data_IF_663500377855
#
_entry.id   IF_663500377855
#
_cell.length_a   1.000
_cell.length_b   1.000
_cell.length_c   1.000
_cell.angle_alpha   90.00
_cell.angle_beta   90.00
_cell.angle_gamma   90.00
#
_symmetry.space_group_name_H-M   'P 1'
#
loop_
_entity.id
_entity.type
_entity.pdbx_description
1 polymer ?
#
# COMPACT_ATOMS: atom_id res chain seq x y z
N UNK A 1 1.43 10.01 2.27
CA UNK A 1 1.13 8.61 2.40
C UNK A 1 0.08 7.85 3.85
N UNK A 2 -0.17 9.14 4.54
CA UNK A 2 -1.09 9.24 5.42
C UNK A 2 -2.62 9.01 4.73
N UNK A 3 -2.20 8.88 3.36
CA UNK A 3 -3.35 9.31 2.54
C UNK A 3 -4.12 7.82 1.83
N UNK A 4 -2.82 6.93 2.25
CA UNK A 4 -2.69 5.42 1.01
C UNK A 4 -3.82 5.16 3.16
N UNK A 5 -3.38 4.77 4.26
CA UNK A 5 -3.21 4.64 5.23
C UNK A 5 -4.80 4.73 5.46
N UNK A 6 -4.93 5.97 5.69
CA UNK A 6 -6.53 6.38 5.56
C UNK A 6 -7.46 5.26 4.91
N UNK A 7 -7.11 5.26 3.72
CA UNK A 7 -8.19 4.58 2.74
C UNK A 7 -7.91 3.15 2.89
N UNK A 8 -7.27 2.26 3.93
CA UNK A 8 -6.70 0.94 4.36
C UNK A 8 -6.31 0.07 2.53
N UNK A 9 -5.48 1.18 2.36
CA UNK A 9 -4.92 0.29 0.77
C UNK A 9 -4.28 -0.65 1.15
N UNK A 10 -4.24 -1.78 2.22
CA UNK A 10 -3.70 -2.63 2.24
C UNK A 10 -4.34 -4.13 2.16
N UNK A 11 -3.50 -5.13 2.09
CA UNK A 11 -4.11 -6.55 1.43
C UNK A 11 -5.29 -7.29 1.83
N UNK A 12 -6.04 -6.56 3.01
CA UNK A 12 -7.52 -7.20 3.67
C UNK A 12 -8.22 -7.34 2.63
N UNK A 13 -8.59 -6.13 1.54
CA UNK A 13 -9.36 -6.06 0.41
C UNK A 13 -9.34 -7.15 -0.36
N UNK A 14 -7.75 -7.86 -0.78
CA UNK A 14 -7.86 -9.26 -1.64
C UNK A 14 -9.19 -10.16 -1.12
N UNK A 15 -8.75 -10.48 0.39
CA UNK A 15 -10.08 -11.59 0.32
C UNK A 15 -10.92 -11.57 0.42
N UNK A 16 -11.66 -10.35 0.63
CA UNK A 16 -13.23 -9.88 0.92
C UNK A 16 -13.68 -9.97 -0.89
N UNK A 17 -12.92 -9.36 -2.13
CA UNK A 17 -13.11 -9.75 -3.14
C UNK A 17 -12.97 -10.76 -4.17
N UNK A 18 -12.28 -12.18 -3.65
CA UNK A 18 -12.34 -13.04 -3.75
C UNK A 18 -13.20 -14.07 -3.84
N UNK A 19 -14.00 -13.49 -2.28
CA UNK A 19 -15.03 -14.06 -1.44
C UNK A 19 -16.36 -13.54 -2.50
N UNK A 20 -16.07 -12.29 -2.51
CA UNK A 20 -17.26 -11.81 -3.88
C UNK A 20 -17.13 -12.77 -4.98
N UNK A 21 -16.22 -12.90 -5.43
CA UNK A 21 -15.83 -13.24 -7.03
C UNK A 21 -16.54 -15.25 -6.91
N UNK A 22 -16.26 -15.65 -5.72
CA UNK A 22 -16.90 -16.85 -5.25
C UNK A 22 -17.88 -17.05 -5.40
N UNK A 23 -18.99 -15.88 -4.70
CA UNK A 23 -20.44 -16.17 -4.54
C UNK A 23 -21.04 -15.65 -5.42
N UNK A 24 -20.53 -14.95 -6.52
CA UNK A 24 -21.07 -13.74 -7.60
C UNK A 24 -20.54 -14.46 -8.87
N UNK A 25 -21.16 -15.35 -9.40
CA UNK A 25 -20.87 -15.81 -10.98
C UNK A 25 -20.99 -14.68 -12.12
N UNK A 26 -21.98 -14.07 -11.92
CA UNK A 26 -22.17 -12.85 -12.35
C UNK A 26 -20.71 -11.63 -12.70
N UNK A 27 -20.01 -10.88 -11.64
CA UNK A 27 -19.38 -10.81 -11.37
C UNK A 27 -17.72 -11.54 -11.94
N UNK A 28 -17.87 -13.05 -11.34
CA UNK A 28 -16.34 -13.42 -12.07
C UNK A 28 -16.51 -13.48 -13.68
N UNK A 29 -17.47 -13.72 -14.48
CA UNK A 29 -17.77 -13.49 -15.66
C UNK A 29 -17.65 -12.32 -15.64
N UNK A 30 -17.73 -10.99 -15.49
CA UNK A 30 -17.53 -9.85 -15.96
C UNK A 30 -16.14 -9.72 -15.73
N UNK A 31 -15.61 -10.02 -14.78
CA UNK A 31 -14.01 -9.86 -14.43
C UNK A 31 -13.56 -10.26 -15.41
N UNK A 32 -13.37 -11.24 -15.97
CA UNK A 32 -13.17 -12.10 -16.71
C UNK A 32 -13.19 -11.25 -18.22
N UNK A 33 -13.88 -10.72 -18.92
CA UNK A 33 -14.54 -10.00 -19.76
C UNK A 33 -13.77 -8.51 -19.72
N UNK A 34 -13.08 -7.96 -18.38
CA UNK A 34 -12.51 -6.91 -18.21
C UNK A 34 -11.06 -6.74 -18.88
N UNK A 35 -10.51 -6.86 -19.70
CA UNK A 35 -9.24 -6.78 -20.16
C UNK A 35 -8.30 -5.24 -19.69
N UNK A 36 -7.44 -5.70 -19.04
CA UNK A 36 -5.90 -4.88 -18.86
C UNK A 36 -5.29 -5.15 -19.85
N UNK A 37 -4.70 -5.91 -20.50
CA UNK A 37 -3.92 -6.26 -21.40
C UNK A 37 -4.20 -7.15 -22.63
N UNK A 38 -3.89 -7.53 -23.86
CA UNK A 38 -4.95 -8.37 -24.13
C UNK A 38 -4.76 -9.91 -23.80
N UNK A 39 -3.94 -9.81 -22.92
CA UNK A 39 -3.65 -11.55 -22.46
C UNK A 39 -3.57 -11.55 -20.74
N UNK A 40 -4.96 -9.82 -20.10
CA UNK A 40 -4.73 -10.21 -18.88
C UNK A 40 -6.10 -9.39 -18.50
N UNK A 41 -6.77 -10.26 -17.65
CA UNK A 41 -8.01 -9.83 -17.40
C UNK A 41 -7.94 -9.05 -16.14
N UNK A 42 -8.81 -8.26 -15.85
CA UNK A 42 -9.03 -7.96 -13.73
C UNK A 42 -9.57 -9.04 -12.89
N UNK A 43 -10.06 -10.02 -13.52
CA UNK A 43 -10.33 -11.27 -12.57
C UNK A 43 -8.27 -12.22 -12.50
N UNK A 44 -7.68 -11.96 -13.22
CA UNK A 44 -5.88 -12.69 -13.92
C UNK A 44 -5.52 -11.87 -12.68
N UNK A 45 -5.63 -10.34 -12.74
CA UNK A 45 -4.79 -9.84 -11.84
C UNK A 45 -5.42 -9.81 -10.24
N UNK A 46 -7.11 -9.89 -10.32
CA UNK A 46 -7.41 -10.58 -8.64
C UNK A 46 -6.76 -11.40 -8.12
N UNK A 47 -6.51 -12.30 -8.51
CA UNK A 47 -5.87 -14.13 -8.30
C UNK A 47 -4.66 -13.74 -7.99
N UNK A 48 -3.42 -13.03 -9.12
CA UNK A 48 -2.44 -12.59 -9.41
C UNK A 48 -1.70 -11.89 -8.01
N UNK A 49 0.01 -12.09 -7.16
CA UNK A 49 0.52 -11.70 -6.70
C UNK A 49 1.03 -10.35 -6.23
N UNK A 50 0.87 -9.15 -5.74
CA UNK A 50 1.47 -7.71 -5.79
C UNK A 50 2.87 -7.68 -6.76
N UNK A 51 3.69 -8.35 -6.08
CA UNK A 51 4.75 -8.45 -6.81
C UNK A 51 4.90 -8.51 -8.38
N UNK A 52 3.94 -9.72 -8.67
CA UNK A 52 4.03 -10.31 -10.06
C UNK A 52 2.74 -9.18 -10.95
N UNK A 53 2.14 -8.95 -10.34
CA UNK A 53 1.05 -7.50 -10.77
C UNK A 53 2.46 -6.32 -11.26
N UNK A 54 3.23 -6.09 -10.22
CA UNK A 54 4.16 -5.30 -10.28
C UNK A 54 5.33 -5.20 -11.71
N UNK A 55 5.32 -6.27 -11.73
CA UNK A 55 6.42 -6.41 -13.06
C UNK A 55 5.84 -6.47 -14.24
N UNK A 56 4.36 -6.90 -14.47
CA UNK A 56 3.87 -7.06 -15.65
C UNK A 56 3.31 -5.61 -16.00
N UNK A 57 2.86 -5.05 -14.99
CA UNK A 57 2.15 -3.60 -15.72
C UNK A 57 2.68 -2.43 -15.17
N UNK A 58 2.79 -1.59 -15.83
CA UNK A 58 3.21 -0.50 -15.96
C UNK A 58 1.80 0.43 -15.46
N UNK A 59 2.33 2.11 -14.74
CA UNK A 59 1.16 2.85 -14.31
C UNK A 59 0.42 3.47 -14.73
N UNK A 60 0.73 2.90 -16.80
CA UNK A 60 0.22 3.64 -17.61
C UNK A 60 -1.37 2.79 -18.01
N UNK A 61 -0.81 1.11 -17.84
CA UNK A 61 -1.71 0.01 -18.43
C UNK A 61 -3.00 0.26 -17.23
N UNK A 62 -2.32 0.31 -15.76
CA UNK A 62 -3.93 0.83 -15.16
C UNK A 62 -4.34 1.88 -15.32
N UNK A 63 -3.55 2.88 -15.70
CA UNK A 63 -4.53 4.51 -15.86
C UNK A 63 -5.49 4.06 -17.11
N UNK A 64 -4.93 3.61 -18.34
CA UNK A 64 -5.64 3.37 -19.54
C UNK A 64 -6.76 2.31 -19.22
N UNK A 65 -6.84 1.17 -18.34
CA UNK A 65 -7.64 0.26 -17.65
C UNK A 65 -8.70 0.69 -17.33
N UNK A 66 -8.42 1.71 -16.00
CA UNK A 66 -9.35 2.06 -15.35
C UNK A 66 -10.40 3.43 -15.98
N UNK A 67 -9.86 4.19 -17.01
CA UNK A 67 -10.28 5.31 -18.34
C UNK A 67 -11.06 4.30 -19.10
N UNK A 68 -10.52 2.85 -19.81
CA UNK A 68 -11.71 2.42 -20.75
C UNK A 68 -12.55 1.63 -20.29
N UNK A 69 -12.68 0.69 -19.39
CA UNK A 69 -13.62 0.75 -18.48
C UNK A 69 -14.38 1.15 -17.52
N UNK A 70 -14.53 2.57 -17.18
CA UNK A 70 -14.73 3.28 -16.53
C UNK A 70 -15.23 2.18 -15.64
N UNK A 71 -14.51 1.51 -14.62
CA UNK A 71 -14.80 0.70 -13.62
C UNK A 71 -15.92 0.67 -12.66
N UNK A 72 -15.89 2.00 -12.40
CA UNK A 72 -16.98 2.76 -11.30
C UNK A 72 -18.49 2.58 -12.06
N UNK A 73 -18.60 2.04 -13.40
CA UNK A 73 -19.96 2.22 -13.91
C UNK A 73 -20.22 0.36 -13.90
N UNK A 74 -19.70 -0.52 -13.86
CA UNK A 74 -19.49 -1.54 -14.39
C UNK A 74 -19.35 -3.10 -13.38
N UNK A 75 -18.66 -2.79 -12.43
CA UNK A 75 -18.53 -3.70 -11.06
C UNK A 75 -19.81 -3.57 -10.06
N UNK A 76 -20.36 -4.16 -9.46
CA UNK A 76 -21.59 -4.04 -8.97
C UNK A 76 -21.64 -2.91 -7.50
N UNK A 77 -22.19 -1.96 -7.11
CA UNK A 77 -21.58 -1.21 -6.10
C UNK A 77 -21.10 -1.84 -4.89
N UNK A 78 -21.44 -3.43 -4.41
CA UNK A 78 -20.69 -4.06 -3.18
C UNK A 78 -19.16 -4.58 -3.81
N UNK A 79 -19.10 -4.41 -4.65
CA UNK A 79 -17.79 -4.98 -4.91
C UNK A 79 -17.00 -3.67 -5.66
N UNK A 80 -17.41 -2.82 -6.17
CA UNK A 80 -17.06 -1.58 -6.20
C UNK A 80 -15.37 -1.51 -5.76
N UNK A 81 -16.09 -0.76 -4.46
CA UNK A 81 -14.53 -0.16 -3.34
C UNK A 81 -13.87 -1.43 -3.50
N UNK A 82 -14.01 -2.98 -3.01
CA UNK A 82 -12.96 -3.77 -3.18
C UNK A 82 -12.14 -3.99 -3.90
N UNK A 83 -12.68 -3.65 -5.59
CA UNK A 83 -12.55 -3.62 -6.71
C UNK A 83 -10.99 -2.66 -6.79
N UNK A 84 -12.00 -1.37 -6.84
CA UNK A 84 -11.01 -0.13 -6.43
C UNK A 84 -9.52 -0.39 -5.39
N UNK A 85 -9.91 -0.93 -4.32
CA UNK A 85 -8.65 -0.89 -3.46
C UNK A 85 -7.88 -1.68 -3.82
N UNK A 86 -8.31 -3.24 -4.36
CA UNK A 86 -7.54 -4.01 -4.78
C UNK A 86 -6.71 -3.33 -6.18
N UNK A 87 -6.90 -2.48 -7.02
CA UNK A 87 -6.58 -2.23 -7.88
C UNK A 87 -5.50 -1.16 -7.73
N UNK A 88 -5.50 -0.30 -6.66
CA UNK A 88 -4.89 0.65 -5.93
C UNK A 88 -3.76 -0.04 -5.28
N UNK A 89 -3.91 -0.95 -4.70
CA UNK A 89 -2.53 -1.47 -3.78
C UNK A 89 -1.94 -2.37 -4.40
N UNK A 90 -2.37 -3.28 -6.14
CA UNK A 90 -1.39 -3.37 -7.09
C UNK A 90 -0.53 -2.20 -7.73
N UNK A 91 -1.21 -1.67 -7.94
CA UNK A 91 -0.78 -0.56 -8.52
C UNK A 91 0.50 0.23 -7.82
N UNK A 92 0.31 0.07 -6.17
CA UNK A 92 0.78 0.97 -5.30
C UNK A 92 2.22 0.39 -4.78
N UNK A 93 2.06 -0.77 -5.23
CA UNK A 93 3.14 -2.08 -4.53
C UNK A 93 4.83 -1.65 -4.94
N UNK A 94 5.29 -1.35 -6.32
CA UNK A 94 6.24 -0.21 -7.05
C UNK A 94 7.05 0.75 -5.94
N UNK A 95 5.94 1.73 -5.47
CA UNK A 95 6.27 2.57 -5.04
C UNK A 95 6.42 2.67 -3.52
N UNK A 96 5.78 1.67 -2.41
CA UNK A 96 5.97 1.08 -1.29
C UNK A 96 7.52 0.71 -1.02
N UNK A 97 7.63 -0.08 -2.25
CA UNK A 97 9.18 -1.11 -2.29
C UNK A 97 10.28 0.02 -2.10
N UNK A 98 10.03 1.01 -3.41
CA UNK A 98 11.11 2.13 -3.62
C UNK A 98 11.21 2.78 -2.13
N UNK A 99 9.97 2.85 -1.60
CA UNK A 99 9.95 4.32 -0.68
C UNK A 99 10.51 3.39 0.72
N UNK A 100 10.09 2.07 1.05
CA UNK A 100 10.89 1.50 2.22
C UNK A 100 12.11 1.10 2.12
N UNK A 101 12.85 1.17 0.97
CA UNK A 101 14.41 1.30 0.71
C UNK A 101 15.27 1.51 1.93
N UNK A 102 15.49 3.18 1.60
CA UNK A 102 16.33 3.70 2.54
C UNK A 102 15.99 3.78 3.76
N UNK A 103 14.88 3.78 4.09
CA UNK A 103 14.53 3.33 5.54
C UNK A 103 14.58 2.05 6.14
N UNK A 104 14.60 1.23 5.43
CA UNK A 104 15.00 0.16 5.66
C UNK A 104 16.32 -0.15 5.95
N UNK A 105 17.00 0.20 4.93
CA UNK A 105 18.48 0.41 5.08
C UNK A 105 19.40 1.67 5.95
N UNK A 106 18.49 2.39 6.49
CA UNK A 106 19.16 3.26 7.65
C UNK A 106 18.34 2.41 9.21
N UNK A 107 17.30 1.69 9.16
CA UNK A 107 17.08 1.07 10.45
C UNK A 107 17.69 -0.05 10.75
N UNK A 108 18.61 -0.82 9.50
CA UNK A 108 19.34 -1.79 9.80
C UNK A 108 20.68 -1.19 10.07
N UNK A 109 21.30 0.06 10.33
CA UNK A 109 22.32 0.86 10.50
C UNK A 109 23.41 0.16 9.03
N UNK A 110 23.20 0.34 8.23
CA UNK A 110 23.89 -0.07 6.52
C UNK A 110 24.41 -1.65 6.59
N UNK A 111 24.11 -2.43 7.71
CA UNK A 111 24.59 -3.72 7.98
C UNK A 111 24.35 -4.50 6.80
N UNK A 112 23.80 -4.50 6.06
CA UNK A 112 23.87 -5.16 4.64
C UNK A 112 23.74 -4.19 3.33
N UNK A 113 24.47 -4.35 2.22
CA UNK A 113 24.12 -3.87 1.14
C UNK A 113 22.74 -4.08 0.25
N UNK A 114 23.08 -1.91 0.19
CA UNK A 114 21.30 -1.97 -0.43
C UNK A 114 20.74 -2.57 -1.83
N UNK A 115 21.24 -3.09 -2.56
CA UNK A 115 21.07 -4.04 -3.33
C UNK A 115 20.16 -5.75 -2.34
N UNK A 116 20.97 -5.99 -1.33
CA UNK A 116 20.56 -7.14 -0.55
C UNK A 116 18.92 -6.58 -0.05
N UNK A 117 19.22 -5.61 0.32
CA UNK A 117 18.01 -4.92 1.31
C UNK A 117 16.49 -4.41 -0.22
N UNK A 118 16.97 -4.25 -0.82
CA UNK A 118 15.50 -4.15 -2.16
C UNK A 118 15.30 -5.97 -2.34
N UNK A 119 16.18 -6.81 -2.33
CA UNK A 119 15.33 -8.27 -2.59
C UNK A 119 15.10 -8.47 -1.32
N UNK A 120 15.22 -8.13 -0.07
CA UNK A 120 14.78 -8.59 1.21
C UNK A 120 13.23 -7.76 1.27
N UNK A 121 13.19 -6.64 0.59
CA UNK A 121 11.88 -5.91 0.45
C UNK A 121 11.21 -6.19 -0.94
N UNK A 122 11.51 -7.46 -1.66
CA UNK A 122 11.10 -8.02 -2.59
C UNK A 122 9.93 -8.92 -2.51
N UNK A 123 10.87 -9.74 -1.29
CA UNK A 123 9.92 -11.15 -0.78
C UNK A 123 8.25 -10.52 -0.44
N UNK A 124 7.76 -12.09 -1.28
CA UNK A 124 5.87 -12.22 -1.14
C UNK A 124 5.37 -11.48 0.37
N UNK A 125 6.44 -11.58 1.76
CA UNK A 125 6.23 -12.12 2.82
C UNK A 125 6.08 -10.68 3.39
N UNK A 126 6.79 -9.54 2.94
CA UNK A 126 6.54 -8.19 3.28
C UNK A 126 4.99 -7.48 2.12
N UNK A 127 3.93 -7.47 2.66
CA UNK A 127 2.81 -6.33 2.13
C UNK A 127 3.00 -5.13 2.41
N UNK A 128 1.87 -4.42 1.87
CA UNK A 128 2.14 -2.61 1.70
C UNK A 128 2.46 -2.07 3.18
N UNK A 129 1.32 -2.81 3.95
CA UNK A 129 1.41 -2.45 5.05
C UNK A 129 2.91 -2.47 5.99
N UNK A 130 3.75 -3.54 5.69
CA UNK A 130 4.73 -4.04 6.29
C UNK A 130 5.68 -2.72 6.34
N UNK A 131 5.99 -2.54 4.67
CA UNK A 131 6.77 -1.42 3.78
C UNK A 131 6.38 0.02 4.55
N UNK A 132 4.42 0.17 4.57
CA UNK A 132 4.78 1.53 5.27
C UNK A 132 5.72 1.35 6.61
N UNK A 133 4.97 0.47 7.82
CA UNK A 133 5.48 0.15 8.64
C UNK A 133 6.89 0.30 9.09
N UNK A 134 7.93 0.12 7.87
CA UNK A 134 9.24 0.05 8.29
C UNK A 134 9.30 1.98 8.12
N UNK A 135 8.54 2.54 7.16
CA UNK A 135 9.03 3.96 6.97
C UNK A 135 8.73 4.85 7.79
N UNK A 136 7.42 4.51 8.62
CA UNK A 136 7.02 5.06 9.76
C UNK A 136 7.76 4.86 10.96
N UNK A 137 8.29 3.58 11.18
CA UNK A 137 9.91 2.97 11.83
C UNK A 137 10.30 3.74 12.13
N UNK A 138 11.33 4.35 10.81
CA UNK A 138 12.30 4.96 10.60
C UNK A 138 12.19 6.58 11.08
N UNK A 139 11.22 7.11 10.30
CA UNK A 139 10.82 8.31 10.53
C UNK A 139 10.97 8.86 12.28
N UNK A 140 10.38 8.07 13.13
CA UNK A 140 10.31 7.40 14.43
C UNK A 140 12.28 7.51 15.06
N UNK A 141 12.64 6.96 14.59
CA UNK A 141 13.63 6.65 15.13
C UNK A 141 14.68 7.81 14.87
N UNK A 142 15.14 9.06 13.36
CA UNK A 142 15.21 9.79 12.57
C UNK A 142 14.39 11.50 13.57
N UNK A 143 13.22 10.89 14.41
CA UNK A 143 12.69 11.84 15.15
C UNK A 143 13.83 13.02 16.22
N UNK A 144 13.77 14.46 15.87
CA UNK A 144 14.53 15.02 17.50
C UNK A 144 13.84 15.08 18.53
N UNK A 145 14.87 14.61 19.56
CA UNK A 145 14.12 14.44 20.96
C UNK A 145 12.86 15.05 21.39
N UNK A 146 11.72 14.73 21.83
CA UNK A 146 10.58 15.48 22.39
C UNK A 146 11.16 16.13 23.06
N UNK A 147 11.17 17.77 23.39
CA UNK A 147 11.27 18.54 24.32
C UNK A 147 10.35 18.71 25.44
N UNK A 148 10.76 17.74 26.20
CA UNK A 148 9.75 17.35 27.20
C UNK A 148 9.54 18.67 27.96
N UNK A 149 7.65 18.55 28.78
CA UNK A 149 7.04 19.59 28.95
C UNK A 149 7.61 19.92 30.25
N UNK A 150 8.55 19.36 31.09
CA UNK A 150 8.83 20.13 32.13
C UNK A 150 9.34 21.22 32.29
N UNK A 151 9.45 22.27 31.84
CA UNK A 151 10.32 23.43 31.22
C UNK A 151 9.43 24.49 31.51
N UNK A 152 7.98 24.30 31.56
CA UNK A 152 6.68 25.48 31.88
C UNK A 152 6.44 25.59 33.38
N UNK A 153 6.85 24.56 33.96
CA UNK A 153 6.00 24.49 35.57
C UNK A 153 7.68 25.09 36.43
N UNK A 154 8.27 25.38 35.87
CA UNK A 154 9.45 26.18 36.71
C UNK A 154 9.17 27.49 36.71
N UNK A 155 8.47 28.68 35.74
CA UNK A 155 8.14 29.71 35.94
C UNK A 155 7.51 30.02 36.95
N UNK A 156 6.29 29.22 37.06
CA UNK A 156 5.47 29.93 38.17
C UNK A 156 5.87 29.67 39.66
N UNK A 157 6.51 29.00 39.49
CA UNK A 157 6.47 28.91 41.27
C UNK A 157 7.44 29.94 41.87
N UNK A 158 8.08 30.80 41.06
CA UNK A 158 9.13 31.85 41.35
C UNK A 158 8.52 33.11 41.52
N UNK A 159 7.24 32.93 41.02
CA UNK A 159 6.73 34.50 41.26
C UNK A 159 5.65 34.75 42.35
N UNK A 160 6.09 34.20 43.93
CA UNK A 160 5.16 33.93 45.34
C UNK A 160 6.33 33.90 46.42
N UNK A 161 7.55 34.99 46.41
CA UNK A 161 7.75 34.94 47.37
C UNK A 161 8.44 36.21 46.86
N UNK A 162 7.93 37.47 46.90
CA UNK A 162 8.18 38.65 47.81
C UNK A 162 6.88 39.27 48.47
#
# INVERSE_FOLDING_TARGET
>A
MKLFEKHGLFEKSTTDLKKCLAEDQDLANLTKGLKLLPDLSLHDLILMGADQAAKRLSLKDYHEFVWANQLLGQVPEKCYRACGDHVSEKMARRFYRRWALDPFWDLIHYVMPRDCCELVLAQPLFSNQDLWNICVAAARENAPPKKSENSRKKSSAKRRKL
#
